data_IF_101173530132
#
_entry.id   IF_101173530132
#
_cell.length_a   1.000
_cell.length_b   1.000
_cell.length_c   1.000
_cell.angle_alpha   90.00
_cell.angle_beta   90.00
_cell.angle_gamma   90.00
#
_symmetry.space_group_name_H-M   'P 1'
#
loop_
_entity.id
_entity.type
_entity.pdbx_description
1 polymer ?
#
# COMPACT_ATOMS: atom_id res chain seq x y z
N UNK A 1 -51.47 9.36 0.57
CA UNK A 1 -49.64 8.90 -0.07
C UNK A 1 -49.19 10.01 0.30
N UNK A 2 -48.14 9.58 1.78
CA UNK A 2 -47.22 10.20 2.16
C UNK A 2 -46.42 9.01 2.12
N UNK A 3 -45.10 9.34 1.18
CA UNK A 3 -43.81 8.34 1.27
C UNK A 3 -42.48 9.52 1.41
N UNK A 4 -42.00 8.24 2.37
CA UNK A 4 -40.94 8.77 2.80
C UNK A 4 -39.60 10.06 2.90
N UNK A 5 -39.73 10.05 4.34
CA UNK A 5 -38.26 10.50 5.15
C UNK A 5 -37.89 9.47 5.86
N UNK A 6 -36.33 8.94 5.54
CA UNK A 6 -35.86 8.12 6.80
C UNK A 6 -34.16 8.16 5.55
N UNK A 7 -33.89 9.06 6.43
CA UNK A 7 -32.32 9.54 6.37
C UNK A 7 -31.41 8.24 7.26
N UNK A 8 -31.05 7.45 6.31
CA UNK A 8 -29.82 6.23 7.40
C UNK A 8 -28.69 7.42 7.13
N UNK A 9 -28.05 7.56 7.75
CA UNK A 9 -27.00 7.91 8.13
C UNK A 9 -25.75 6.78 8.71
N UNK A 10 -25.20 6.48 7.47
CA UNK A 10 -24.28 5.44 7.15
C UNK A 10 -23.33 6.06 7.84
N UNK A 11 -22.66 5.71 9.29
CA UNK A 11 -21.31 6.11 9.88
C UNK A 11 -20.28 5.01 9.30
N UNK A 12 -19.36 5.80 8.29
CA UNK A 12 -18.43 4.77 7.81
C UNK A 12 -17.31 4.78 8.44
N UNK A 13 -16.65 3.51 9.48
CA UNK A 13 -15.64 3.52 10.32
C UNK A 13 -14.63 3.35 9.48
N UNK A 14 -13.58 4.34 9.07
CA UNK A 14 -12.53 3.65 8.46
C UNK A 14 -11.63 3.12 9.61
N UNK A 15 -11.14 2.21 9.35
CA UNK A 15 -10.29 1.32 10.34
C UNK A 15 -9.09 1.41 9.32
N UNK A 16 -8.38 3.08 9.97
CA UNK A 16 -6.79 2.73 9.45
C UNK A 16 -6.09 1.34 10.09
N UNK A 17 -6.18 0.26 9.44
CA UNK A 17 -5.06 -0.80 9.28
C UNK A 17 -3.82 -0.21 9.53
N UNK A 18 -3.13 -0.73 10.71
CA UNK A 18 -1.92 -0.67 10.96
C UNK A 18 -1.16 -1.52 10.56
N UNK A 19 -0.39 -1.23 9.46
CA UNK A 19 0.79 -2.24 8.98
C UNK A 19 1.57 -2.90 10.05
N UNK A 20 1.17 -3.60 10.97
CA UNK A 20 2.06 -4.46 11.76
C UNK A 20 3.09 -4.62 10.84
N UNK A 21 4.58 -4.39 10.98
CA UNK A 21 5.60 -4.75 10.89
C UNK A 21 6.12 -6.24 11.17
N UNK A 22 5.95 -7.32 10.10
CA UNK A 22 5.74 -8.25 10.65
C UNK A 22 7.59 -9.03 10.60
N UNK A 23 8.05 -8.58 11.77
CA UNK A 23 9.19 -9.15 12.48
C UNK A 23 9.74 -10.30 12.70
N UNK A 24 10.69 -10.76 12.38
CA UNK A 24 11.37 -11.94 12.55
C UNK A 24 10.51 -12.68 14.20
N UNK A 25 10.12 -13.84 13.92
CA UNK A 25 9.05 -14.25 15.28
C UNK A 25 10.19 -15.25 16.04
N UNK A 26 10.01 -14.76 17.45
CA UNK A 26 11.38 -15.16 18.58
C UNK A 26 10.63 -16.72 18.63
N UNK A 27 11.83 -17.08 18.39
CA UNK A 27 12.41 -18.62 18.74
C UNK A 27 12.81 -18.80 20.07
N UNK A 28 11.75 -19.43 21.19
CA UNK A 28 12.51 -19.97 22.40
C UNK A 28 12.61 -21.54 22.55
N UNK A 29 14.36 -22.14 23.26
CA UNK A 29 14.61 -23.26 23.14
C UNK A 29 13.66 -23.79 24.35
N UNK A 30 12.35 -24.18 24.31
CA UNK A 30 11.84 -25.28 25.03
C UNK A 30 12.40 -26.54 25.54
N UNK A 31 13.08 -27.07 24.73
CA UNK A 31 13.60 -28.92 25.10
C UNK A 31 15.53 -28.21 25.20
N UNK A 32 15.64 -27.21 25.81
CA UNK A 32 17.47 -27.22 26.47
C UNK A 32 18.21 -26.84 25.23
N UNK A 33 17.85 -26.68 24.23
CA UNK A 33 18.91 -26.42 23.04
C UNK A 33 19.88 -25.61 23.67
N UNK A 34 21.01 -25.41 23.50
CA UNK A 34 22.27 -24.54 23.42
C UNK A 34 21.91 -23.10 22.32
N UNK A 35 23.20 -22.21 22.99
CA UNK A 35 22.77 -21.19 22.31
C UNK A 35 23.79 -21.22 20.96
N UNK A 36 24.23 -22.63 21.08
CA UNK A 36 25.00 -23.32 19.64
C UNK A 36 24.18 -23.57 18.51
N UNK A 37 23.25 -24.57 19.24
CA UNK A 37 22.46 -25.15 18.63
C UNK A 37 21.10 -24.10 17.65
N UNK A 38 21.02 -23.47 18.50
CA UNK A 38 19.82 -22.73 18.51
C UNK A 38 20.20 -21.46 17.02
N UNK A 39 21.34 -21.68 17.23
CA UNK A 39 22.23 -20.91 15.78
C UNK A 39 22.13 -21.16 14.71
N UNK A 40 22.56 -22.45 14.80
CA UNK A 40 22.61 -23.84 13.45
C UNK A 40 21.08 -23.78 12.96
N UNK A 41 20.35 -23.79 14.14
CA UNK A 41 18.70 -24.05 14.24
C UNK A 41 17.93 -23.28 13.17
N UNK A 42 19.02 -21.86 13.63
CA UNK A 42 18.10 -20.66 12.84
C UNK A 42 18.34 -20.29 11.60
N UNK A 43 19.58 -20.74 11.31
CA UNK A 43 20.23 -20.54 10.26
C UNK A 43 19.78 -21.27 9.09
N UNK A 44 19.96 -22.97 9.35
CA UNK A 44 18.91 -24.06 8.82
C UNK A 44 17.53 -23.54 8.03
N UNK A 45 16.77 -23.24 9.42
CA UNK A 45 15.25 -22.76 9.01
C UNK A 45 15.17 -21.84 8.32
N UNK A 46 15.94 -20.67 7.98
CA UNK A 46 16.14 -19.53 6.97
C UNK A 46 16.65 -19.71 5.85
N UNK A 47 17.37 -20.41 5.35
CA UNK A 47 17.63 -21.45 4.24
C UNK A 47 16.43 -22.32 3.56
N UNK A 48 15.76 -23.09 4.76
CA UNK A 48 14.99 -23.72 4.09
C UNK A 48 13.13 -23.15 3.74
N UNK A 49 13.08 -22.02 4.83
CA UNK A 49 12.37 -21.11 4.85
C UNK A 49 12.22 -20.36 2.92
N UNK A 50 13.64 -19.95 2.65
CA UNK A 50 13.92 -19.68 1.13
C UNK A 50 13.11 -20.52 -0.16
N UNK A 51 13.93 -21.57 0.47
CA UNK A 51 13.72 -22.46 -0.47
C UNK A 51 12.02 -22.97 -0.22
N UNK A 52 11.22 -22.94 0.52
CA UNK A 52 10.19 -23.61 1.04
C UNK A 52 9.24 -22.64 -0.05
N UNK A 53 9.36 -21.56 0.30
CA UNK A 53 8.46 -20.51 0.05
C UNK A 53 8.84 -19.71 -1.65
N UNK A 54 10.21 -19.51 -2.13
CA UNK A 54 10.54 -18.94 -2.81
C UNK A 54 10.84 -17.30 -2.51
N UNK A 55 10.69 -16.90 -1.30
CA UNK A 55 11.14 -15.66 -1.03
C UNK A 55 12.65 -15.38 -0.05
N UNK A 56 12.88 -14.25 -0.79
CA UNK A 56 13.77 -13.95 -0.43
C UNK A 56 13.86 -12.54 0.42
N UNK A 57 14.52 -12.67 1.98
CA UNK A 57 14.28 -11.50 2.79
C UNK A 57 15.05 -10.33 2.65
N UNK A 58 16.23 -10.46 2.38
CA UNK A 58 17.20 -9.39 1.77
C UNK A 58 16.58 -8.52 0.45
N UNK A 59 15.83 -9.56 -0.41
CA UNK A 59 15.16 -9.05 -2.03
C UNK A 59 14.14 -7.98 -1.30
N UNK A 60 13.48 -8.53 -0.44
CA UNK A 60 11.88 -7.81 -0.29
C UNK A 60 12.24 -6.75 0.42
N UNK A 61 13.71 -6.56 1.49
CA UNK A 61 13.78 -5.54 2.40
C UNK A 61 14.51 -4.94 1.96
N UNK A 62 15.08 -4.96 0.75
CA UNK A 62 16.13 -3.64 -0.23
C UNK A 62 14.93 -3.36 -1.50
N UNK A 63 13.66 -3.75 -1.91
CA UNK A 63 13.14 -3.58 -3.41
C UNK A 63 12.68 -2.05 -3.00
N UNK A 64 13.18 -1.28 -4.34
CA UNK A 64 13.40 0.10 -4.26
C UNK A 64 11.71 0.82 -3.94
N UNK A 65 11.86 2.30 -3.48
CA UNK A 65 10.67 2.33 -3.78
C UNK A 65 9.95 3.04 -5.02
N UNK A 66 9.03 2.39 -5.36
CA UNK A 66 8.23 2.75 -6.69
C UNK A 66 8.58 4.46 -7.32
N UNK A 67 9.54 3.86 -8.29
CA UNK A 67 10.42 5.34 -8.91
C UNK A 67 9.23 6.57 -8.47
N UNK A 68 9.56 7.28 -8.20
CA UNK A 68 8.90 9.02 -8.07
C UNK A 68 9.63 9.67 -9.72
N UNK A 69 8.94 9.09 -10.39
CA UNK A 69 9.62 9.64 -12.25
C UNK A 69 9.11 11.44 -11.81
N UNK A 70 10.24 12.13 -12.70
CA UNK A 70 10.08 13.55 -12.79
C UNK A 70 9.17 13.87 -14.04
N UNK A 71 7.46 13.24 -13.11
CA UNK A 71 6.57 14.20 -14.01
C UNK A 71 5.23 13.79 -13.34
N UNK A 72 5.16 13.74 -11.93
CA UNK A 72 4.03 13.21 -10.96
C UNK A 72 3.19 14.97 -11.34
N UNK A 73 2.95 15.51 -11.81
CA UNK A 73 2.15 16.06 -12.51
C UNK A 73 2.19 17.12 -13.76
N UNK A 74 3.23 16.77 -14.53
CA UNK A 74 3.29 17.15 -15.98
C UNK A 74 1.65 16.90 -16.50
N UNK A 75 1.68 15.05 -16.83
CA UNK A 75 1.13 14.75 -17.65
C UNK A 75 -0.83 14.58 -16.81
N UNK A 76 -1.04 14.11 -15.47
CA UNK A 76 -1.99 14.59 -14.70
C UNK A 76 -2.52 16.03 -14.40
N UNK A 77 -1.73 17.19 -14.41
CA UNK A 77 -2.42 17.91 -14.26
C UNK A 77 -2.44 19.35 -15.49
N UNK A 78 -2.02 18.54 -16.63
CA UNK A 78 -2.29 18.78 -18.30
C UNK A 78 -3.41 18.05 -18.72
N UNK A 79 -3.84 16.88 -18.08
CA UNK A 79 -4.95 16.49 -18.64
C UNK A 79 -5.78 16.56 -17.79
N UNK A 80 -5.94 17.17 -16.57
CA UNK A 80 -6.51 17.80 -15.38
C UNK A 80 -7.07 18.90 -15.93
N UNK A 81 -6.10 20.09 -15.85
CA UNK A 81 -6.69 20.97 -16.71
C UNK A 81 -6.86 20.94 -18.16
N UNK A 82 -6.83 20.13 -19.03
CA UNK A 82 -7.93 20.15 -20.00
C UNK A 82 -8.95 19.17 -20.23
N UNK A 83 -9.38 18.40 -19.25
CA UNK A 83 -10.56 17.81 -18.83
C UNK A 83 -11.32 18.71 -17.69
N UNK A 84 -10.98 19.72 -17.02
CA UNK A 84 -11.60 20.76 -16.06
C UNK A 84 -11.88 22.15 -17.53
N UNK A 85 -11.23 22.35 -18.22
CA UNK A 85 -11.84 23.35 -19.41
C UNK A 85 -12.57 22.86 -20.00
N UNK A 86 -12.64 21.86 -20.59
CA UNK A 86 -13.46 21.44 -21.38
C UNK A 86 -15.40 21.57 -20.41
N UNK A 87 -15.18 20.87 -19.11
CA UNK A 87 -16.00 20.99 -18.19
C UNK A 87 -16.77 22.46 -17.60
N UNK A 88 -15.62 23.44 -17.43
CA UNK A 88 -15.93 24.82 -17.47
C UNK A 88 -16.18 25.30 -18.57
N UNK A 89 -16.07 24.99 -19.76
CA UNK A 89 -16.42 25.41 -21.12
C UNK A 89 -18.01 25.39 -21.45
N UNK A 90 -18.42 24.16 -21.19
CA UNK A 90 -20.13 23.80 -21.39
C UNK A 90 -20.68 24.23 -19.87
N UNK A 91 -20.22 24.29 -18.97
CA UNK A 91 -21.11 25.79 -17.87
C UNK A 91 -20.95 26.76 -17.93
N UNK A 92 -19.65 27.55 -18.44
CA UNK A 92 -19.89 28.79 -18.71
C UNK A 92 -20.16 28.88 -19.85
N UNK A 93 -20.26 28.16 -20.86
CA UNK A 93 -20.69 28.65 -22.18
C UNK A 93 -22.74 28.75 -21.79
N UNK A 94 -23.35 27.97 -21.26
CA UNK A 94 -24.77 28.12 -20.33
C UNK A 94 -24.66 29.54 -20.09
N UNK A 95 -23.98 30.06 -19.17
CA UNK A 95 -23.52 31.23 -18.13
C UNK A 95 -23.25 32.45 -18.86
N UNK A 96 -22.67 32.35 -20.80
CA UNK A 96 -22.50 33.52 -21.45
C UNK A 96 -21.44 33.66 -21.90
N UNK A 97 -20.28 33.20 -20.87
CA UNK A 97 -19.15 33.19 -20.85
C UNK A 97 -17.90 31.84 -21.31
N UNK A 98 -18.24 31.28 -21.79
CA UNK A 98 -17.26 30.17 -22.26
C UNK A 98 -15.61 29.87 -21.81
N UNK A 99 -15.15 31.13 -22.71
CA UNK A 99 -13.93 31.24 -22.22
C UNK A 99 -13.14 31.52 -21.02
N UNK A 100 -14.22 32.43 -19.64
CA UNK A 100 -14.18 32.41 -18.66
C UNK A 100 -14.45 30.72 -17.44
N UNK A 101 -15.82 30.30 -18.02
CA UNK A 101 -15.22 29.38 -17.10
C UNK A 101 -14.53 28.05 -17.65
N UNK A 102 -13.67 27.74 -18.90
CA UNK A 102 -12.77 26.97 -19.32
C UNK A 102 -11.80 27.30 -18.61
N UNK A 103 -11.30 28.51 -18.70
CA UNK A 103 -10.05 29.22 -17.59
C UNK A 103 -10.13 28.97 -16.28
N UNK A 104 -11.38 28.90 -15.89
CA UNK A 104 -11.41 28.57 -14.27
C UNK A 104 -11.42 26.90 -14.08
N UNK A 105 -12.07 26.23 -14.93
CA UNK A 105 -12.53 24.79 -15.13
C UNK A 105 -10.56 24.28 -15.15
N UNK A 106 -9.91 24.68 -16.09
CA UNK A 106 -8.62 24.64 -15.93
C UNK A 106 -7.85 24.39 -14.72
N UNK A 107 -7.78 25.66 -13.94
CA UNK A 107 -7.05 26.04 -13.19
C UNK A 107 -7.49 24.71 -11.81
N UNK A 108 -8.97 24.79 -11.82
CA UNK A 108 -9.25 23.59 -10.85
C UNK A 108 -9.06 22.38 -11.47
N UNK A 109 -8.92 22.05 -12.39
CA UNK A 109 -8.94 20.98 -13.45
C UNK A 109 -6.82 20.20 -12.71
N UNK A 110 -6.17 21.31 -13.07
CA UNK A 110 -4.55 21.29 -12.83
C UNK A 110 -4.63 20.92 -11.01
N UNK A 111 -5.35 21.47 -10.18
CA UNK A 111 -5.20 21.14 -8.46
C UNK A 111 -5.71 19.46 -8.42
N UNK A 112 -7.28 19.26 -8.79
CA UNK A 112 -7.90 18.22 -8.95
C UNK A 112 -6.72 16.58 -9.41
N UNK A 113 -6.15 17.53 -10.79
CA UNK A 113 -5.16 16.43 -11.12
C UNK A 113 -3.77 16.13 -10.58
N UNK A 114 -3.38 16.88 -9.76
CA UNK A 114 -2.37 17.05 -8.97
C UNK A 114 -2.47 16.42 -7.71
N UNK A 115 -3.61 16.88 -7.24
CA UNK A 115 -4.06 15.81 -6.40
C UNK A 115 -4.51 14.29 -6.27
N UNK A 116 -4.89 13.69 -7.61
CA UNK A 116 -5.31 12.86 -7.74
C UNK A 116 -3.21 11.89 -8.33
N UNK A 117 -2.90 12.83 -8.83
CA UNK A 117 -1.08 12.21 -9.01
C UNK A 117 -0.65 11.69 -7.47
N UNK A 118 -0.80 12.47 -6.29
CA UNK A 118 -0.45 12.67 -5.13
C UNK A 118 -0.97 10.74 -4.49
N UNK A 119 -1.95 10.93 -4.48
CA UNK A 119 -3.22 10.01 -4.31
C UNK A 119 -2.87 8.58 -4.60
N UNK A 120 -2.32 8.57 -6.13
CA UNK A 120 -2.31 7.16 -6.72
C UNK A 120 -0.43 6.72 -6.65
N UNK A 121 0.33 7.98 -6.30
CA UNK A 121 1.18 7.62 -5.62
C UNK A 121 1.74 6.77 -4.39
N UNK A 122 0.80 7.46 -3.67
CA UNK A 122 0.17 7.16 -2.23
C UNK A 122 0.11 5.35 -2.20
N UNK A 123 -1.21 5.56 -3.06
CA UNK A 123 -1.79 3.89 -3.31
C UNK A 123 -0.83 3.03 -3.97
N UNK A 124 0.18 3.37 -4.78
CA UNK A 124 1.47 2.29 -5.13
C UNK A 124 1.96 2.45 -4.44
N UNK A 125 2.47 3.06 -3.19
CA UNK A 125 3.58 2.86 -2.42
C UNK A 125 3.12 2.20 -1.26
N UNK A 126 1.72 2.23 -1.03
CA UNK A 126 0.95 1.60 0.20
C UNK A 126 0.84 -0.13 -0.10
N UNK A 127 0.51 0.01 -1.26
CA UNK A 127 0.45 -1.54 -2.27
C UNK A 127 1.88 -2.41 -2.09
N UNK A 128 2.73 -1.94 -2.54
CA UNK A 128 4.35 -2.19 -2.66
C UNK A 128 4.58 -2.46 -1.26
N UNK A 129 4.05 -1.71 -0.44
CA UNK A 129 4.57 -1.94 0.91
C UNK A 129 3.98 -2.97 1.64
N UNK A 130 2.00 -3.31 1.04
CA UNK A 130 1.63 -4.44 1.68
C UNK A 130 1.89 -5.58 1.21
N UNK A 131 2.63 -5.69 -0.32
CA UNK A 131 2.62 -7.11 -0.48
C UNK A 131 4.51 -7.44 -0.31
N UNK A 132 5.65 -6.26 -0.17
CA UNK A 132 6.35 -6.63 0.65
C UNK A 132 6.03 -7.59 2.34
N UNK A 133 4.90 -6.86 2.56
CA UNK A 133 4.75 -7.07 4.56
C UNK A 133 3.85 -9.02 4.15
N UNK A 134 3.45 -8.69 2.82
CA UNK A 134 2.36 -10.66 2.59
C UNK A 134 3.77 -11.31 2.73
N UNK A 135 4.77 -10.91 1.85
CA UNK A 135 5.80 -11.96 1.32
C UNK A 135 6.70 -12.11 2.78
N UNK A 136 6.99 -11.33 3.32
CA UNK A 136 7.71 -11.08 4.70
C UNK A 136 7.21 -11.94 5.45
N UNK A 137 5.69 -11.92 5.83
CA UNK A 137 4.47 -12.70 6.79
C UNK A 137 4.74 -14.32 6.32
N UNK A 138 5.01 -14.39 5.17
CA UNK A 138 4.53 -16.22 4.58
C UNK A 138 5.86 -16.75 4.51
N UNK A 139 7.29 -15.52 4.57
CA UNK A 139 8.65 -16.08 4.78
C UNK A 139 8.59 -16.96 6.30
N UNK A 140 8.05 -15.34 6.95
CA UNK A 140 8.28 -15.77 8.99
C UNK A 140 7.24 -17.40 9.28
N UNK A 141 6.57 -17.30 8.62
CA UNK A 141 5.58 -18.64 8.73
C UNK A 141 6.26 -19.73 8.50
N UNK A 142 7.16 -19.46 7.74
CA UNK A 142 7.51 -21.13 7.00
C UNK A 142 8.85 -21.60 7.82
N UNK A 143 9.57 -20.29 8.34
CA UNK A 143 10.80 -20.04 9.25
C UNK A 143 10.27 -20.53 10.73
N UNK A 144 8.98 -19.85 11.11
CA UNK A 144 8.55 -20.76 12.38
C UNK A 144 8.24 -21.83 12.45
N UNK A 145 7.17 -22.44 11.23
CA UNK A 145 7.02 -23.91 11.68
C UNK A 145 8.42 -25.28 11.47
N UNK A 146 9.58 -24.67 10.30
CA UNK A 146 10.62 -25.00 10.85
C UNK A 146 11.27 -25.22 12.33
N UNK A 147 11.50 -23.73 12.55
CA UNK A 147 11.68 -24.05 14.23
C UNK A 147 10.81 -24.61 15.20
N UNK A 148 9.34 -24.49 14.84
CA UNK A 148 8.52 -25.31 15.82
C UNK A 148 8.81 -27.18 15.75
N UNK A 149 8.61 -27.59 14.47
CA UNK A 149 8.98 -29.19 14.32
C UNK A 149 10.63 -29.42 14.98
N UNK A 150 11.46 -28.40 15.25
CA UNK A 150 12.70 -28.92 16.15
C UNK A 150 12.42 -28.59 17.67
N UNK A 151 11.02 -27.99 18.23
CA UNK A 151 10.84 -28.60 19.49
C UNK A 151 11.33 -26.56 19.90
N UNK A 152 11.34 -25.96 19.13
CA UNK A 152 11.10 -24.32 19.43
C UNK A 152 9.64 -24.11 19.75
N UNK A 153 9.30 -22.81 20.64
CA UNK A 153 7.67 -22.38 20.62
C UNK A 153 8.05 -21.14 20.37
N UNK A 154 7.50 -20.87 19.01
CA UNK A 154 7.32 -19.53 18.41
C UNK A 154 6.22 -18.16 18.84
N UNK A 155 7.32 -17.63 19.16
CA UNK A 155 6.19 -16.12 19.41
C UNK A 155 6.28 -14.45 18.76
#
# INVERSE_FOLDING_TARGET
>A
MRKSMIVTALVSAACCGVAIAQSKPIAYPAKGQSQQQQQQDDGYCYSWAKSNTGIDPAAVATAPPPPSGPAVGGGERVGGAARGALGGAVIGGIAGDAGKGAAAGAAVGTMAGGHRARQNQRNQQANAQSQSAGAMNTYYRAYGACMQGRGYTIQ
#
